data_IF_744529219151
#
_entry.id   IF_744529219151
#
_cell.length_a   1.000
_cell.length_b   1.000
_cell.length_c   1.000
_cell.angle_alpha   90.00
_cell.angle_beta   90.00
_cell.angle_gamma   90.00
#
_symmetry.space_group_name_H-M   'P 1'
#
loop_
_entity.id
_entity.type
_entity.pdbx_description
1 polymer ?
#
# COMPACT_ATOMS: atom_id res chain seq x y z
N UNK A 1 13.42 -0.51 -16.55
CA UNK A 1 13.54 -0.80 -15.23
C UNK A 1 12.87 -2.52 -14.64
N UNK A 2 13.57 -3.59 -13.98
CA UNK A 2 13.21 -4.69 -13.93
C UNK A 2 12.08 -5.23 -13.25
N UNK A 3 11.50 -4.69 -12.70
CA UNK A 3 10.86 -4.89 -12.04
C UNK A 3 9.73 -3.87 -10.94
N UNK A 4 8.58 -3.88 -10.50
CA UNK A 4 7.76 -2.81 -10.20
C UNK A 4 8.41 -2.16 -8.84
N UNK A 5 8.66 -2.77 -8.10
CA UNK A 5 9.55 -2.29 -7.13
C UNK A 5 11.02 -1.55 -7.14
N UNK A 6 11.96 -1.87 -8.43
CA UNK A 6 12.76 -1.22 -8.60
C UNK A 6 13.47 0.31 -7.95
N UNK A 7 11.98 1.07 -7.95
CA UNK A 7 12.78 2.41 -7.02
C UNK A 7 12.61 2.08 -5.34
N UNK A 8 11.49 1.36 -4.57
CA UNK A 8 11.87 1.35 -3.65
C UNK A 8 13.21 0.49 -2.63
N UNK A 9 13.49 -0.76 -4.20
CA UNK A 9 14.74 -1.32 -3.88
C UNK A 9 16.27 -0.59 -3.59
N UNK A 10 16.29 0.72 -4.48
CA UNK A 10 17.28 1.33 -4.20
C UNK A 10 17.13 2.03 -2.87
N UNK A 11 16.26 1.86 -2.26
CA UNK A 11 16.33 2.83 -0.66
C UNK A 11 16.34 1.87 0.22
N UNK A 12 15.85 0.61 0.06
CA UNK A 12 15.25 -0.22 1.06
C UNK A 12 16.52 -1.48 1.12
N UNK A 13 16.90 -1.46 -0.48
CA UNK A 13 17.68 -3.04 -0.68
C UNK A 13 16.47 -3.86 -0.87
N UNK A 14 17.26 -5.29 -1.49
CA UNK A 14 16.51 -6.21 -1.65
C UNK A 14 16.01 -7.18 -0.73
N UNK A 15 16.48 -7.22 0.44
CA UNK A 15 15.81 -7.78 1.33
C UNK A 15 14.73 -6.79 2.29
N UNK A 16 15.34 -5.47 1.77
CA UNK A 16 13.91 -4.36 2.41
C UNK A 16 12.35 -4.72 1.61
N UNK A 17 12.91 -4.99 0.34
CA UNK A 17 11.83 -4.90 -0.38
C UNK A 17 11.08 -6.56 -0.23
N UNK A 18 11.75 -8.14 0.23
CA UNK A 18 11.64 -9.10 0.39
C UNK A 18 10.73 -8.96 2.10
N UNK A 19 11.62 -8.12 2.95
CA UNK A 19 10.54 -8.26 3.86
C UNK A 19 8.94 -7.27 3.95
N UNK A 20 9.08 -6.30 3.18
CA UNK A 20 7.79 -6.03 2.95
C UNK A 20 7.36 -6.71 2.33
N UNK A 21 6.73 -7.55 1.43
CA UNK A 21 6.42 -8.56 0.65
C UNK A 21 6.25 -9.78 1.26
N UNK A 22 6.59 -10.05 2.37
CA UNK A 22 5.94 -10.93 3.92
C UNK A 22 4.94 -10.26 4.71
N UNK A 23 4.72 -8.90 4.33
CA UNK A 23 4.08 -8.37 5.14
C UNK A 23 2.60 -7.97 4.81
N UNK A 24 1.78 -8.42 5.88
CA UNK A 24 0.27 -8.41 6.03
C UNK A 24 -0.23 -7.21 7.04
N UNK A 25 -1.09 -5.95 5.97
CA UNK A 25 -1.27 -5.12 6.99
C UNK A 25 -3.21 -4.74 6.62
N UNK A 26 -3.36 -4.29 7.62
CA UNK A 26 -4.99 -3.95 7.90
C UNK A 26 -5.09 -2.48 8.09
N UNK A 27 -5.68 -1.87 7.03
CA UNK A 27 -6.12 -0.30 7.19
C UNK A 27 -7.94 -0.16 7.28
N UNK A 28 -8.08 0.29 8.29
CA UNK A 28 -9.32 0.69 8.93
C UNK A 28 -10.01 1.98 8.57
N UNK A 29 -10.81 2.03 7.72
CA UNK A 29 -11.38 3.71 7.08
C UNK A 29 -10.53 3.93 5.99
N UNK A 30 -10.95 3.86 4.87
CA UNK A 30 -10.25 3.94 3.61
C UNK A 30 -11.08 5.36 2.95
N UNK A 31 -10.92 6.64 3.66
CA UNK A 31 -11.36 7.80 3.24
C UNK A 31 -9.97 8.48 2.76
N UNK A 32 -10.05 10.12 2.84
CA UNK A 32 -8.97 10.79 2.86
C UNK A 32 -7.79 10.81 2.61
N UNK A 33 -7.11 9.89 4.32
CA UNK A 33 -6.13 9.35 4.78
C UNK A 33 -5.63 7.68 4.61
N UNK A 34 -6.78 6.92 4.68
CA UNK A 34 -6.77 5.57 4.49
C UNK A 34 -6.76 5.16 2.28
N UNK A 35 -7.32 5.61 1.99
CA UNK A 35 -6.96 5.56 0.69
C UNK A 35 -5.11 6.16 0.01
N UNK A 36 -5.16 7.28 0.65
CA UNK A 36 -3.45 7.33 0.51
C UNK A 36 -2.36 6.21 1.01
N UNK A 37 -2.90 5.47 2.27
CA UNK A 37 -2.03 4.85 2.82
C UNK A 37 -2.04 3.58 2.30
N UNK A 38 -3.42 3.10 1.91
CA UNK A 38 -3.45 1.89 0.93
C UNK A 38 -2.48 2.39 -0.43
N UNK A 39 -2.41 2.82 -1.11
CA UNK A 39 -2.05 3.08 -2.18
C UNK A 39 -0.45 3.12 -2.47
N UNK A 40 0.21 4.00 -1.12
CA UNK A 40 1.77 3.93 -0.68
C UNK A 40 1.79 2.52 -0.21
N UNK A 41 1.10 1.77 0.67
CA UNK A 41 2.04 0.43 1.08
C UNK A 41 1.96 -0.24 0.00
N UNK A 42 0.91 0.12 -1.17
CA UNK A 42 0.67 -1.20 -2.41
C UNK A 42 1.83 -0.65 -3.42
N UNK A 43 1.90 0.63 -3.65
CA UNK A 43 3.19 0.83 -4.17
C UNK A 43 4.75 0.34 -3.91
N UNK A 44 4.72 0.61 -2.64
CA UNK A 44 6.06 0.02 -1.76
C UNK A 44 6.32 -1.33 -1.86
N UNK A 45 5.39 -2.17 -2.17
CA UNK A 45 5.27 -3.51 -2.13
C UNK A 45 5.08 -4.44 -0.96
N UNK A 46 3.71 -3.76 -0.31
CA UNK A 46 3.74 -4.86 0.88
C UNK A 46 2.80 -5.87 0.17
N UNK A 47 2.81 -6.82 0.76
CA UNK A 47 2.47 -8.32 -0.20
C UNK A 47 0.90 -8.74 -0.16
N UNK A 48 0.31 -8.24 1.26
CA UNK A 48 -1.23 -8.19 1.05
C UNK A 48 -1.38 -7.01 2.27
N UNK A 49 -2.96 -6.97 1.88
CA UNK A 49 -3.48 -5.63 2.37
C UNK A 49 -4.90 -6.08 2.76
N UNK A 50 -5.52 -5.70 3.63
CA UNK A 50 -7.10 -5.97 4.31
C UNK A 50 -7.43 -4.30 4.44
N UNK A 51 -8.61 -4.02 3.44
CA UNK A 51 -9.23 -2.92 3.78
C UNK A 51 -10.34 -3.10 4.14
N UNK A 52 -10.55 -2.39 5.26
CA UNK A 52 -12.10 -2.48 5.86
C UNK A 52 -12.59 -1.00 5.82
N UNK A 53 -13.52 -1.13 5.02
CA UNK A 53 -14.37 0.18 5.00
C UNK A 53 -16.09 -0.24 5.24
N UNK A 54 -16.92 0.80 5.80
CA UNK A 54 -18.10 0.43 6.04
C UNK A 54 -18.60 1.71 4.62
N UNK A 55 -18.17 2.59 4.38
CA UNK A 55 -18.88 3.74 3.63
C UNK A 55 -19.29 3.64 1.98
N UNK A 56 -19.73 4.27 1.54
CA UNK A 56 -19.70 3.98 0.22
C UNK A 56 -19.29 4.99 -0.66
N UNK A 57 -18.12 5.05 -2.15
CA UNK A 57 -17.83 6.07 -2.64
C UNK A 57 -18.99 7.35 -2.88
N UNK A 58 -18.82 8.87 -2.86
CA UNK A 58 -19.67 9.75 -3.38
C UNK A 58 -19.04 10.55 -3.94
N UNK A 59 -20.13 11.39 -4.19
CA UNK A 59 -19.62 12.27 -5.46
C UNK A 59 -18.64 13.54 -4.25
N UNK A 60 -18.85 13.84 -3.11
CA UNK A 60 -17.84 14.73 -1.84
C UNK A 60 -16.70 14.29 -1.82
N UNK A 61 -16.10 12.69 -2.45
CA UNK A 61 -14.67 12.24 -2.47
C UNK A 61 -14.22 12.69 -3.51
N UNK A 62 -14.23 13.19 -4.68
CA UNK A 62 -13.59 13.81 -6.04
C UNK A 62 -13.50 14.96 -5.64
#
# INVERSE_FOLDING_TARGET
MTHPFARTEILLGAQGVRNLADRHVLIAGVGGVGGYVAENLARAGIGRLTLVDHDVVGISNI
#
